data_IF_130140697325
#
_entry.id   IF_130140697325
#
_cell.length_a   1.000
_cell.length_b   1.000
_cell.length_c   1.000
_cell.angle_alpha   90.00
_cell.angle_beta   90.00
_cell.angle_gamma   90.00
#
_symmetry.space_group_name_H-M   'P 1'
#
loop_
_entity.id
_entity.type
_entity.pdbx_description
1 polymer ?
#
# COMPACT_ATOMS: atom_id res chain seq x y z
N UNK A 1 5.77 64.68 -24.08
CA UNK A 1 6.68 63.86 -22.54
C UNK A 1 5.11 62.97 -22.40
N UNK A 2 4.05 63.47 -22.40
CA UNK A 2 2.52 62.93 -22.20
C UNK A 2 1.88 61.97 -23.03
N UNK A 3 2.61 61.63 -24.49
CA UNK A 3 2.16 60.78 -25.36
C UNK A 3 2.48 59.10 -24.91
N UNK A 4 4.08 59.01 -24.53
CA UNK A 4 4.94 58.14 -24.44
C UNK A 4 4.38 56.91 -23.22
N UNK A 5 4.36 57.99 -22.34
CA UNK A 5 3.48 57.13 -21.11
C UNK A 5 2.44 56.23 -20.87
N UNK A 6 1.25 56.28 -22.14
CA UNK A 6 -0.69 55.89 -22.21
C UNK A 6 0.11 54.89 -23.29
N UNK A 7 1.04 54.88 -24.33
CA UNK A 7 0.83 53.81 -25.26
C UNK A 7 1.99 52.75 -24.09
N UNK A 8 2.91 52.86 -23.11
CA UNK A 8 3.73 52.08 -22.61
C UNK A 8 2.62 50.98 -21.49
N UNK A 9 2.14 51.99 -20.96
CA UNK A 9 0.84 51.05 -19.64
C UNK A 9 -0.82 50.42 -20.70
N UNK A 10 -0.94 50.61 -21.58
CA UNK A 10 -1.24 49.72 -22.69
C UNK A 10 -0.87 48.15 -22.87
N UNK A 11 0.33 47.98 -23.31
CA UNK A 11 1.38 47.31 -23.91
C UNK A 11 1.43 45.92 -22.69
N UNK A 12 1.74 47.17 -21.77
CA UNK A 12 2.02 45.59 -20.08
C UNK A 12 0.44 45.35 -19.79
N UNK A 13 -0.79 46.21 -20.35
CA UNK A 13 -1.87 45.68 -19.70
C UNK A 13 -2.11 43.92 -20.57
N UNK A 14 -2.13 44.60 -21.71
CA UNK A 14 -2.15 43.74 -22.87
C UNK A 14 -1.26 42.32 -22.91
N UNK A 15 -0.48 42.49 -22.26
CA UNK A 15 0.77 41.23 -22.34
C UNK A 15 0.45 40.69 -20.79
N UNK A 16 -0.31 41.26 -19.58
CA UNK A 16 -0.43 40.36 -18.28
C UNK A 16 -1.65 39.98 -18.63
N UNK A 17 -2.73 39.97 -19.69
CA UNK A 17 -3.63 39.55 -20.11
C UNK A 17 -3.41 37.99 -21.26
N UNK A 18 -2.31 38.35 -21.81
CA UNK A 18 -2.00 36.87 -22.61
C UNK A 18 -1.08 35.77 -21.49
N UNK A 19 -0.20 36.57 -20.62
CA UNK A 19 0.02 35.35 -19.58
C UNK A 19 -0.99 34.63 -19.37
N UNK A 20 -1.89 35.84 -18.89
CA UNK A 20 -3.10 34.89 -17.72
C UNK A 20 -3.68 33.80 -19.05
N UNK A 21 -4.05 34.01 -20.51
CA UNK A 21 -4.66 33.06 -21.48
C UNK A 21 -3.86 32.15 -21.36
N UNK A 22 -2.57 31.99 -21.59
CA UNK A 22 -1.48 31.59 -21.63
C UNK A 22 -1.30 30.15 -20.05
N UNK A 23 -1.52 30.85 -19.45
CA UNK A 23 -1.57 30.15 -18.40
C UNK A 23 -3.37 28.88 -17.71
N UNK A 24 -3.99 29.91 -17.69
CA UNK A 24 -5.43 29.14 -18.30
C UNK A 24 -5.47 28.21 -19.07
N UNK A 25 -5.00 28.08 -20.76
CA UNK A 25 -5.04 27.40 -21.56
C UNK A 25 -3.41 26.33 -20.94
N UNK A 26 -2.81 26.17 -20.41
CA UNK A 26 -2.21 25.21 -19.87
C UNK A 26 -2.80 24.75 -18.75
N UNK A 27 -3.40 25.17 -17.81
CA UNK A 27 -4.19 24.56 -16.83
C UNK A 27 -5.61 23.58 -17.50
N UNK A 28 -5.95 24.10 -18.48
CA UNK A 28 -7.07 23.35 -19.65
C UNK A 28 -6.66 22.36 -19.83
N UNK A 29 -5.25 22.48 -20.50
CA UNK A 29 -4.57 21.14 -21.09
C UNK A 29 -4.43 20.26 -20.26
N UNK A 30 -3.51 20.49 -18.92
CA UNK A 30 -3.33 19.90 -18.00
C UNK A 30 -4.31 18.68 -17.20
N UNK A 31 -5.85 19.32 -17.24
CA UNK A 31 -6.95 19.13 -16.52
C UNK A 31 -7.43 18.05 -17.75
N UNK A 32 -7.19 17.94 -19.08
CA UNK A 32 -7.51 16.70 -19.89
C UNK A 32 -6.65 16.32 -20.19
N UNK A 33 -5.86 15.90 -19.62
CA UNK A 33 -4.57 14.81 -19.93
C UNK A 33 -4.95 13.35 -19.28
N UNK A 34 -5.21 12.61 -20.49
CA UNK A 34 -6.04 11.05 -19.91
C UNK A 34 -4.59 10.47 -19.26
N UNK A 35 -5.65 9.92 -18.34
CA UNK A 35 -4.88 8.89 -17.38
C UNK A 35 -3.87 8.01 -18.54
N UNK A 36 -4.29 6.82 -19.18
CA UNK A 36 -3.72 6.03 -19.83
C UNK A 36 -2.36 6.48 -21.00
N UNK A 37 -2.36 7.61 -20.98
CA UNK A 37 -1.25 8.41 -22.06
C UNK A 37 -0.02 8.43 -20.80
N UNK A 38 -0.23 8.62 -19.61
CA UNK A 38 0.59 8.78 -18.63
C UNK A 38 1.21 7.41 -18.56
N UNK A 39 -0.02 6.91 -18.02
CA UNK A 39 0.74 5.10 -17.88
C UNK A 39 1.53 4.66 -18.75
N UNK A 40 1.33 4.47 -19.94
CA UNK A 40 1.69 3.96 -21.09
C UNK A 40 3.08 4.75 -21.46
N UNK A 41 3.81 5.89 -20.96
CA UNK A 41 4.42 6.42 -21.07
C UNK A 41 5.70 6.14 -20.09
N UNK A 42 5.00 5.72 -19.12
CA UNK A 42 5.83 5.90 -17.93
C UNK A 42 6.05 4.32 -17.23
N UNK A 43 5.12 3.53 -17.65
CA UNK A 43 5.30 2.54 -17.16
C UNK A 43 4.76 1.48 -18.47
N UNK A 44 6.14 0.96 -18.64
CA UNK A 44 6.49 -0.10 -20.21
C UNK A 44 5.78 -1.15 -19.89
N UNK A 45 5.91 -1.85 -18.59
CA UNK A 45 4.84 -3.28 -18.63
C UNK A 45 3.47 -3.37 -18.53
N UNK A 46 2.81 -3.19 -19.72
CA UNK A 46 1.07 -2.90 -19.45
C UNK A 46 0.51 -4.21 -18.94
N UNK A 47 1.48 -5.09 -18.42
CA UNK A 47 0.65 -6.45 -17.84
C UNK A 47 -0.22 -6.40 -16.51
N UNK A 48 0.51 -5.15 -15.80
CA UNK A 48 0.19 -5.21 -14.73
C UNK A 48 -1.57 -4.10 -14.86
N UNK A 49 -1.31 -3.17 -15.27
CA UNK A 49 -2.76 -2.28 -15.43
C UNK A 49 -3.29 -2.49 -16.79
N UNK A 50 -4.57 -2.86 -16.84
CA UNK A 50 -5.82 -2.97 -17.98
C UNK A 50 -6.25 -1.81 -17.43
N UNK A 51 -7.45 -1.75 -18.73
CA UNK A 51 -8.78 -1.02 -18.79
C UNK A 51 -8.33 0.60 -17.89
N UNK A 52 -7.61 1.12 -18.28
CA UNK A 52 -7.18 2.60 -17.68
C UNK A 52 -8.51 3.50 -18.17
N UNK A 53 -9.08 4.43 -17.14
CA UNK A 53 -10.21 5.13 -17.79
C UNK A 53 -10.17 6.48 -17.09
N UNK A 54 -10.47 7.06 -17.59
CA UNK A 54 -10.36 8.58 -16.70
C UNK A 54 -9.25 9.79 -17.01
N UNK A 55 -9.04 10.88 -16.30
CA UNK A 55 -8.09 11.40 -16.56
C UNK A 55 -6.81 11.68 -15.33
N UNK A 56 -6.23 11.98 -15.34
CA UNK A 56 -4.63 12.19 -14.44
C UNK A 56 -5.63 12.34 -12.92
N UNK A 57 -6.32 12.88 -12.96
CA UNK A 57 -7.18 14.01 -11.69
C UNK A 57 -7.88 12.38 -11.06
N UNK A 58 -9.10 12.29 -11.60
CA UNK A 58 -9.69 11.12 -11.41
C UNK A 58 -9.52 10.40 -12.18
N UNK A 59 -9.40 9.04 -11.75
CA UNK A 59 -9.82 7.64 -12.63
C UNK A 59 -9.80 6.50 -11.85
N UNK A 60 -10.06 5.34 -13.01
CA UNK A 60 -9.53 4.25 -12.61
C UNK A 60 -9.43 3.10 -13.58
N UNK A 61 -8.48 1.99 -13.12
CA UNK A 61 -7.74 0.47 -13.90
C UNK A 61 -8.08 -0.46 -13.14
N UNK A 62 -8.13 -1.41 -13.85
CA UNK A 62 -7.95 -3.26 -13.60
C UNK A 62 -6.55 -3.23 -13.70
N UNK A 63 -6.28 -4.27 -12.55
CA UNK A 63 -4.78 -4.58 -12.17
C UNK A 63 -4.75 -6.48 -11.97
N UNK A 64 -4.25 -6.74 -12.39
CA UNK A 64 -3.84 -8.02 -11.72
C UNK A 64 -2.32 -8.04 -11.89
N UNK A 65 -2.04 -9.18 -10.97
CA UNK A 65 -0.18 -9.88 -10.64
C UNK A 65 -0.24 -10.92 -9.88
N UNK A 66 -0.26 -11.85 -10.47
CA UNK A 66 -0.11 -13.19 -10.27
C UNK A 66 -2.03 -13.98 -10.24
N UNK A 67 -1.84 -14.12 -9.28
CA UNK A 67 -3.46 -14.84 -8.89
C UNK A 67 -4.57 -13.58 -9.07
N UNK A 68 -3.55 -12.55 -8.46
CA UNK A 68 -4.94 -11.56 -7.68
C UNK A 68 -5.09 -10.57 -9.08
N UNK A 69 -6.61 -10.44 -8.97
CA UNK A 69 -7.00 -9.56 -9.80
C UNK A 69 -7.93 -8.21 -9.26
N UNK A 70 -7.97 -7.08 -9.45
CA UNK A 70 -8.76 -5.86 -8.54
C UNK A 70 -8.93 -4.59 -9.76
N UNK A 71 -9.66 -3.66 -9.03
CA UNK A 71 -9.50 -2.62 -9.30
C UNK A 71 -9.25 -1.65 -8.83
N UNK A 72 -8.09 -0.50 -9.11
CA UNK A 72 -7.89 0.84 -8.11
C UNK A 72 -8.41 2.10 -8.44
N UNK A 73 -8.76 2.96 -7.93
CA UNK A 73 -9.56 4.09 -8.23
C UNK A 73 -9.21 5.27 -7.61
N UNK A 74 -8.39 6.26 -8.19
CA UNK A 74 -7.91 7.11 -7.81
C UNK A 74 -8.57 8.64 -8.11
N UNK A 75 -7.83 9.65 -7.15
CA UNK A 75 -8.55 10.91 -7.09
C UNK A 75 -6.94 12.12 -6.42
N UNK A 76 -6.82 12.50 -7.39
CA UNK A 76 -5.83 13.40 -7.12
C UNK A 76 -5.86 14.63 -6.11
N UNK A 77 -5.05 14.85 -5.20
CA UNK A 77 -5.76 15.84 -4.26
C UNK A 77 -4.46 17.00 -4.65
N UNK A 78 -5.00 18.28 -5.49
CA UNK A 78 -4.47 19.14 -5.82
C UNK A 78 -3.72 19.92 -4.97
N UNK A 79 -4.49 20.04 -3.54
CA UNK A 79 -3.69 20.64 -2.66
C UNK A 79 -2.31 20.08 -1.85
N UNK A 80 -2.12 19.03 -2.27
CA UNK A 80 -0.90 18.00 -2.36
C UNK A 80 0.26 18.95 -2.89
N UNK A 81 -0.21 19.26 -3.78
CA UNK A 81 1.21 19.93 -4.87
C UNK A 81 1.72 21.18 -4.35
N UNK A 82 0.98 21.71 -3.22
CA UNK A 82 1.12 23.13 -2.77
C UNK A 82 2.93 22.41 -1.57
N UNK A 83 2.60 21.87 -1.05
CA UNK A 83 3.38 20.81 -0.67
C UNK A 83 4.57 19.92 -1.07
N UNK A 84 4.44 20.38 -2.43
CA UNK A 84 5.70 19.81 -3.02
C UNK A 84 5.55 18.09 -3.12
N UNK A 85 4.76 17.34 -3.60
CA UNK A 85 4.36 16.40 -3.19
C UNK A 85 2.72 16.07 -4.01
N UNK A 86 2.87 14.96 -4.60
CA UNK A 86 2.03 14.10 -5.97
C UNK A 86 1.22 13.39 -5.07
N UNK A 87 -0.22 13.72 -4.31
CA UNK A 87 -1.00 12.94 -3.54
C UNK A 87 -2.38 12.45 -4.34
N UNK A 88 -2.83 11.12 -4.17
CA UNK A 88 -4.00 11.24 -4.31
C UNK A 88 -4.68 9.75 -3.52
N UNK A 89 -5.88 9.79 -3.30
CA UNK A 89 -7.16 9.04 -2.62
C UNK A 89 -6.85 7.89 -3.84
N UNK A 90 -7.06 7.30 -2.97
CA UNK A 90 -7.00 5.29 -3.71
C UNK A 90 -7.94 4.86 -2.68
N UNK A 91 -8.91 4.18 -3.64
CA UNK A 91 -9.70 2.90 -3.53
C UNK A 91 -9.43 1.24 -4.14
N UNK A 92 -9.07 0.63 -3.61
CA UNK A 92 -8.53 -0.79 -4.41
C UNK A 92 -9.86 -1.95 -4.04
N UNK A 93 -9.92 -2.62 -4.76
CA UNK A 93 -11.09 -3.82 -5.06
C UNK A 93 -10.48 -4.80 -5.40
N UNK A 94 -10.48 -6.18 -4.70
CA UNK A 94 -10.52 -7.50 -4.97
C UNK A 94 -11.31 -8.11 -4.08
N UNK A 95 -12.39 -8.74 -5.69
CA UNK A 95 -13.58 -9.12 -4.48
C UNK A 95 -14.03 -8.98 -3.45
N UNK A 96 -14.06 -9.41 -2.33
CA UNK A 96 -14.44 -8.68 -0.94
C UNK A 96 -13.14 -8.00 -0.12
N UNK A 97 -11.82 -7.87 -0.92
CA UNK A 97 -11.30 -6.97 -0.52
C UNK A 97 -11.57 -5.68 -0.78
N UNK A 98 -11.45 -4.80 0.35
CA UNK A 98 -11.49 -3.25 -0.02
C UNK A 98 -10.84 -2.64 0.93
N UNK A 99 -9.66 -1.60 0.06
CA UNK A 99 -8.79 -0.80 0.67
C UNK A 99 -8.83 0.72 0.25
N UNK A 100 -8.43 1.32 0.94
CA UNK A 100 -8.94 2.85 1.19
C UNK A 100 -8.19 3.37 1.87
N UNK A 101 -7.27 4.56 1.15
CA UNK A 101 -6.31 5.60 1.77
C UNK A 101 -5.47 6.99 0.66
N UNK A 102 -4.83 7.32 1.45
CA UNK A 102 -4.11 8.25 0.49
C UNK A 102 -2.42 8.09 0.30
N UNK A 103 -2.17 7.80 -0.89
CA UNK A 103 -0.67 7.78 -1.64
C UNK A 103 -0.06 9.24 -2.24
N UNK A 104 0.78 9.40 -1.72
CA UNK A 104 1.74 10.29 -2.19
C UNK A 104 3.20 10.07 -2.51
N UNK A 105 3.74 10.80 -3.63
CA UNK A 105 5.07 10.96 -4.30
C UNK A 105 5.32 12.35 -4.01
N UNK A 106 6.25 11.89 -3.34
CA UNK A 106 7.36 13.55 -2.64
C UNK A 106 8.39 13.83 -2.87
N UNK A 107 9.11 14.82 -2.47
CA UNK A 107 10.74 15.32 -3.28
C UNK A 107 11.49 14.23 -2.77
N UNK A 108 12.66 14.13 -3.63
CA UNK A 108 13.32 13.07 -3.55
C UNK A 108 12.90 11.48 -3.35
N UNK A 109 12.16 11.35 -4.36
CA UNK A 109 11.52 10.08 -4.44
C UNK A 109 10.82 9.05 -3.56
N UNK A 110 10.16 9.81 -2.36
CA UNK A 110 9.63 9.51 -1.17
C UNK A 110 8.23 8.85 -1.60
N UNK A 111 7.72 7.72 -1.24
CA UNK A 111 6.75 7.16 -0.80
C UNK A 111 5.94 7.26 0.04
N UNK A 112 4.99 7.92 0.25
CA UNK A 112 4.16 8.14 1.68
C UNK A 112 2.72 7.58 1.48
N UNK A 113 2.06 7.16 2.36
CA UNK A 113 1.08 5.91 2.62
C UNK A 113 0.12 6.84 3.64
N UNK A 114 -0.63 6.81 3.59
CA UNK A 114 -2.15 7.72 4.84
C UNK A 114 -2.85 7.09 5.04
N UNK A 115 -3.61 7.10 6.35
CA UNK A 115 -4.90 6.26 6.70
C UNK A 115 -5.51 5.50 5.63
N UNK A 116 -4.49 4.38 5.22
CA UNK A 116 -4.76 2.91 4.80
C UNK A 116 -5.52 2.32 5.73
N UNK A 117 -6.57 2.06 5.41
CA UNK A 117 -7.61 1.33 6.32
C UNK A 117 -8.79 0.26 5.13
N UNK A 118 -9.60 -0.38 5.83
CA UNK A 118 -10.18 -1.67 4.74
C UNK A 118 -9.97 -3.07 5.37
N UNK A 119 -10.67 -3.93 4.36
CA UNK A 119 -10.42 -5.42 5.13
C UNK A 119 -9.55 -5.92 4.05
N UNK A 120 -9.16 -7.28 4.37
CA UNK A 120 -8.30 -8.29 3.29
C UNK A 120 -9.27 -9.56 3.56
N UNK A 121 -10.11 -9.75 1.92
CA UNK A 121 -10.84 -11.19 2.51
C UNK A 121 -9.92 -12.24 2.55
N UNK A 122 -10.60 -13.75 3.00
CA UNK A 122 -9.80 -14.72 2.67
C UNK A 122 -9.81 -15.07 1.67
N UNK A 123 -10.19 -15.05 0.74
CA UNK A 123 -10.34 -14.86 -0.84
C UNK A 123 -9.33 -14.78 -1.82
N UNK A 124 -8.86 -13.61 -0.86
CA UNK A 124 -7.43 -12.47 -1.51
C UNK A 124 -6.44 -13.70 -0.80
N UNK A 125 -6.49 -14.11 0.03
CA UNK A 125 -5.16 -14.42 1.01
C UNK A 125 -5.20 -15.96 0.59
N UNK A 126 -5.67 -16.51 -0.10
CA UNK A 126 -6.01 -17.67 -0.63
C UNK A 126 -5.86 -17.28 -1.85
N UNK A 127 -5.26 -16.74 -2.80
CA UNK A 127 -4.66 -16.80 -4.29
C UNK A 127 -3.32 -15.93 -3.64
N UNK A 128 -2.81 -15.71 -2.41
CA UNK A 128 -1.52 -15.21 -2.05
C UNK A 128 -0.57 -16.73 -1.41
N UNK A 129 -1.34 -17.43 -1.01
CA UNK A 129 -0.99 -18.57 -0.46
C UNK A 129 -1.98 -19.86 -0.37
N UNK A 130 -1.76 -20.87 -1.21
CA UNK A 130 -2.98 -21.61 -1.08
C UNK A 130 -3.12 -22.71 -0.32
N UNK A 131 -3.44 -22.04 0.87
CA UNK A 131 -4.01 -22.46 2.18
C UNK A 131 -5.30 -22.52 2.28
N UNK A 132 -6.19 -23.35 2.98
CA UNK A 132 -7.84 -23.19 3.54
C UNK A 132 -7.85 -22.02 4.63
N UNK A 133 -7.93 -20.82 4.73
CA UNK A 133 -7.88 -19.55 5.03
C UNK A 133 -8.99 -19.26 6.44
N UNK A 134 -9.09 -19.35 7.21
CA UNK A 134 -10.56 -19.15 8.09
C UNK A 134 -11.49 -17.71 7.57
N UNK A 135 -12.92 -18.06 7.51
CA UNK A 135 -13.99 -17.22 7.72
C UNK A 135 -13.71 -15.53 8.14
N UNK A 136 -12.32 -15.24 8.48
CA UNK A 136 -12.66 -13.51 9.19
C UNK A 136 -11.11 -13.13 8.25
N UNK A 137 -12.19 -12.06 8.05
CA UNK A 137 -11.36 -11.01 7.32
C UNK A 137 -10.06 -10.29 7.88
N UNK A 138 -8.76 -9.88 7.43
CA UNK A 138 -8.03 -9.23 8.43
C UNK A 138 -8.35 -7.50 7.96
N UNK A 139 -8.38 -6.81 9.34
CA UNK A 139 -8.99 -5.75 9.70
C UNK A 139 -7.58 -4.92 9.67
N UNK A 140 -7.42 -3.47 8.45
CA UNK A 140 -6.78 -2.71 8.89
C UNK A 140 -7.13 -1.75 9.03
N UNK A 141 -6.28 -0.75 9.80
CA UNK A 141 -6.78 0.53 10.69
C UNK A 141 -5.88 1.41 10.62
N UNK A 142 -5.84 2.16 9.37
CA UNK A 142 -4.90 3.29 9.81
C UNK A 142 -4.06 3.82 9.45
N UNK A 143 -3.27 2.38 8.64
CA UNK A 143 -2.07 2.20 8.41
C UNK A 143 -1.27 3.54 7.37
N UNK A 144 -0.09 3.94 7.96
CA UNK A 144 0.31 5.64 7.96
C UNK A 144 2.21 4.58 7.57
N UNK A 145 2.62 5.44 6.76
CA UNK A 145 4.25 5.24 6.47
C UNK A 145 4.91 5.77 5.49
N UNK A 146 6.00 5.99 5.61
CA UNK A 146 7.35 6.75 4.48
C UNK A 146 8.05 5.69 4.01
N UNK A 147 8.25 5.62 2.50
CA UNK A 147 9.47 4.94 2.43
C UNK A 147 10.18 5.83 1.52
N UNK A 148 11.46 5.33 1.75
CA UNK A 148 12.58 5.72 0.50
C UNK A 148 13.46 4.77 0.38
N UNK A 149 13.67 4.15 -1.11
CA UNK A 149 14.39 2.97 -1.45
C UNK A 149 15.83 3.22 -0.74
N UNK A 150 16.15 4.37 -0.74
CA UNK A 150 17.69 4.22 -0.05
C UNK A 150 18.22 3.83 1.77
N UNK A 151 16.71 4.81 2.30
CA UNK A 151 16.67 4.98 3.45
C UNK A 151 15.87 3.43 4.67
N UNK A 152 14.57 3.19 3.73
CA UNK A 152 13.60 2.15 4.41
C UNK A 152 12.68 3.63 4.78
N UNK A 153 11.98 2.45 5.40
CA UNK A 153 10.72 2.55 6.10
C UNK A 153 10.85 3.96 7.68
N UNK A 154 10.09 4.81 7.89
CA UNK A 154 9.95 5.62 8.57
C UNK A 154 8.41 6.07 8.97
N UNK A 155 8.35 6.66 10.09
CA UNK A 155 6.86 6.89 10.46
C UNK A 155 5.49 6.31 10.50
N UNK A 156 6.35 4.90 10.65
CA UNK A 156 4.49 3.85 10.51
C UNK A 156 3.94 3.92 12.07
N UNK A 157 2.75 4.24 11.38
CA UNK A 157 1.50 3.61 12.40
C UNK A 157 0.25 3.15 12.25
N UNK A 158 -0.25 2.59 12.74
CA UNK A 158 -1.31 1.65 12.41
C UNK A 158 -1.59 0.66 13.17
N UNK A 159 -2.89 -0.03 13.23
CA UNK A 159 -3.33 -1.20 13.51
C UNK A 159 -3.72 -2.16 12.67
N UNK A 160 -3.62 -3.71 12.75
CA UNK A 160 -4.10 -4.64 11.96
C UNK A 160 -5.04 -5.77 13.07
N UNK A 161 -6.08 -6.64 12.92
CA UNK A 161 -6.80 -7.14 13.81
C UNK A 161 -7.32 -8.25 12.93
N UNK A 162 -7.21 -9.41 14.00
CA UNK A 162 -8.19 -10.70 12.95
C UNK A 162 -8.19 -11.90 13.91
N UNK A 163 -9.55 -12.23 13.68
CA UNK A 163 -10.11 -12.75 14.06
C UNK A 163 -9.87 -14.16 14.60
N UNK A 164 -8.55 -14.69 13.54
CA UNK A 164 -8.01 -16.00 13.53
C UNK A 164 -9.50 -17.51 12.97
N UNK A 165 -8.50 -18.41 13.30
CA UNK A 165 -9.88 -19.60 13.38
C UNK A 165 -9.06 -20.57 12.77
N UNK A 166 -9.39 -21.48 12.40
CA UNK A 166 -9.17 -23.15 11.95
C UNK A 166 -8.34 -22.88 10.41
N UNK A 167 -6.90 -23.06 10.79
CA UNK A 167 -5.74 -22.69 9.47
C UNK A 167 -5.70 -23.93 8.80
N UNK A 168 -5.63 -24.08 7.71
CA UNK A 168 -5.46 -25.81 7.05
C UNK A 168 -4.48 -25.10 5.94
N UNK A 169 -3.04 -25.77 6.25
CA UNK A 169 -2.39 -25.60 5.46
C UNK A 169 -1.25 -26.70 5.04
N UNK A 170 -0.37 -26.48 3.67
CA UNK A 170 0.11 -27.61 3.62
C UNK A 170 1.37 -27.42 3.65
N UNK A 171 2.16 -28.28 3.65
CA UNK A 171 3.73 -28.14 3.81
C UNK A 171 4.84 -29.74 3.19
N UNK A 172 5.02 -29.36 2.27
CA UNK A 172 5.54 -30.04 1.23
C UNK A 172 4.81 -31.00 1.05
N UNK A 173 4.27 -31.98 1.07
CA UNK A 173 2.84 -33.38 0.51
C UNK A 173 2.62 -33.52 1.70
N UNK A 174 2.51 -32.56 2.74
CA UNK A 174 1.79 -33.08 4.28
C UNK A 174 0.54 -31.86 4.26
N UNK A 175 -0.09 -32.17 4.48
CA UNK A 175 -1.36 -31.20 5.37
C UNK A 175 -1.97 -31.47 6.30
N UNK A 176 -1.47 -30.07 6.94
CA UNK A 176 -1.99 -29.76 8.52
C UNK A 176 -2.82 -28.77 9.00
N UNK A 177 -3.51 -29.02 10.37
CA UNK A 177 -4.58 -27.68 10.94
C UNK A 177 -3.40 -27.23 11.52
N UNK A 178 -4.01 -25.39 11.96
CA UNK A 178 -3.80 -24.91 13.02
C UNK A 178 -5.09 -23.92 13.15
N UNK A 179 -5.07 -24.11 14.92
CA UNK A 179 -6.16 -22.93 15.55
C UNK A 179 -5.62 -22.11 15.71
N UNK A 180 -5.62 -20.72 14.93
CA UNK A 180 -5.08 -19.24 14.86
C UNK A 180 -5.68 -19.29 15.98
N UNK A 181 -5.30 -18.03 16.91
CA UNK A 181 -5.59 -17.06 17.85
C UNK A 181 -6.17 -15.73 17.41
N UNK A 182 -6.92 -15.41 17.79
CA UNK A 182 -7.74 -13.95 17.45
C UNK A 182 -5.86 -13.00 17.76
N UNK A 183 -5.55 -12.29 16.60
CA UNK A 183 -4.43 -11.60 16.66
C UNK A 183 -4.68 -9.77 16.49
N UNK A 184 -4.09 -9.07 17.45
CA UNK A 184 -3.41 -7.52 17.15
C UNK A 184 -2.32 -7.63 16.30
N UNK A 185 -2.22 -6.72 15.31
CA UNK A 185 -0.89 -6.53 14.94
C UNK A 185 -0.58 -4.88 15.11
N UNK A 186 0.31 -3.64 15.61
CA UNK A 186 0.59 -2.75 15.60
C UNK A 186 1.70 -2.81 14.20
N UNK A 187 1.85 -1.72 13.84
CA UNK A 187 2.97 -1.18 13.00
C UNK A 187 3.38 0.09 13.29
N UNK A 188 5.09 -0.37 13.31
CA UNK A 188 6.39 0.38 13.85
C UNK A 188 7.20 0.46 12.68
N UNK A 189 7.99 1.52 12.72
CA UNK A 189 9.39 1.46 12.29
C UNK A 189 10.20 1.41 12.89
N UNK A 190 11.31 0.54 12.57
CA UNK A 190 12.67 0.02 13.25
C UNK A 190 13.60 0.00 12.41
N UNK A 191 14.64 1.02 12.71
CA UNK A 191 15.76 0.94 12.13
C UNK A 191 15.94 0.80 10.37
N UNK A 192 15.04 1.84 10.04
CA UNK A 192 14.34 1.57 8.28
C UNK A 192 13.43 0.29 8.22
N UNK A 193 13.35 -0.28 8.80
CA UNK A 193 11.86 -1.87 8.86
C UNK A 193 11.03 -1.39 9.01
N UNK A 194 10.06 -1.76 8.31
CA UNK A 194 8.70 -1.89 8.60
C UNK A 194 8.04 -3.17 9.30
N UNK A 195 7.46 -2.91 10.49
CA UNK A 195 7.22 -4.14 11.80
C UNK A 195 5.71 -4.57 11.97
N UNK A 196 5.13 -5.49 12.13
CA UNK A 196 4.29 -5.69 12.52
C UNK A 196 4.40 -6.52 13.71
N UNK A 197 4.15 -6.08 15.02
CA UNK A 197 4.32 -6.34 16.17
C UNK A 197 2.92 -7.69 16.52
N UNK A 198 2.96 -8.56 16.17
CA UNK A 198 1.94 -9.52 16.39
C UNK A 198 1.40 -9.82 17.72
N UNK A 199 0.22 -9.64 18.63
CA UNK A 199 -0.22 -10.45 19.81
C UNK A 199 -1.70 -10.71 19.66
N UNK A 200 -1.65 -12.18 20.53
CA UNK A 200 -3.16 -12.31 21.19
C UNK A 200 -3.73 -11.55 21.90
N UNK A 201 -4.97 -11.57 22.04
CA UNK A 201 -5.78 -10.81 23.05
C UNK A 201 -5.45 -10.37 24.17
N UNK A 202 -4.88 -11.33 25.09
CA UNK A 202 -3.83 -10.97 26.01
C UNK A 202 -2.50 -9.94 26.28
N UNK A 203 -2.11 -9.63 25.11
CA UNK A 203 -1.16 -8.88 24.37
C UNK A 203 0.26 -9.69 24.75
N UNK A 204 -0.07 -11.05 24.31
CA UNK A 204 0.99 -11.72 24.23
C UNK A 204 1.53 -12.31 22.98
N UNK A 205 2.95 -12.18 22.79
CA UNK A 205 4.22 -12.14 21.55
C UNK A 205 3.49 -13.31 20.97
N UNK A 206 2.91 -13.26 19.70
CA UNK A 206 2.55 -14.13 18.70
C UNK A 206 3.59 -14.46 17.62
N UNK A 207 3.67 -13.70 17.14
CA UNK A 207 5.07 -12.88 15.68
C UNK A 207 5.31 -12.04 15.53
N UNK A 208 6.22 -11.98 14.92
CA UNK A 208 7.15 -10.13 14.13
C UNK A 208 6.81 -10.36 12.63
N UNK A 209 6.49 -9.76 12.14
CA UNK A 209 6.75 -9.49 10.23
C UNK A 209 7.80 -8.40 10.64
N UNK A 210 8.94 -8.52 9.48
CA UNK A 210 9.54 -6.99 9.20
C UNK A 210 9.96 -7.27 7.90
N UNK A 211 9.57 -5.86 7.14
CA UNK A 211 9.76 -5.85 5.81
C UNK A 211 10.77 -4.74 6.01
N UNK A 212 11.92 -4.96 5.28
CA UNK A 212 13.03 -4.26 5.13
C UNK A 212 12.89 -3.34 3.82
N UNK A 213 14.19 -2.48 3.17
CA UNK A 213 13.91 -1.65 2.30
C UNK A 213 13.85 -2.04 1.02
N UNK A 214 14.56 -3.40 1.04
CA UNK A 214 14.79 -4.39 -0.40
C UNK A 214 13.51 -5.10 -0.64
N UNK A 215 12.70 -4.96 0.34
CA UNK A 215 11.20 -5.17 0.37
C UNK A 215 11.43 -7.06 0.57
N UNK A 216 12.23 -7.55 1.55
CA UNK A 216 12.18 -8.76 2.55
C UNK A 216 11.54 -8.77 3.17
N UNK A 217 10.43 -9.89 3.47
CA UNK A 217 9.72 -9.98 4.44
C UNK A 217 10.64 -11.27 5.46
N UNK A 218 10.73 -10.84 7.03
CA UNK A 218 11.25 -11.44 7.71
C UNK A 218 9.53 -11.93 8.60
N UNK A 219 9.44 -13.13 8.73
CA UNK A 219 8.75 -13.71 9.52
C UNK A 219 9.33 -14.36 10.56
N UNK A 220 9.07 -14.43 11.90
CA UNK A 220 9.28 -14.81 12.92
C UNK A 220 8.63 -15.18 13.57
N UNK A 221 7.79 -16.50 14.38
CA UNK A 221 7.16 -17.05 14.90
C UNK A 221 7.32 -17.83 16.15
N UNK A 222 6.82 -17.53 17.24
CA UNK A 222 6.82 -17.84 18.97
C UNK A 222 6.58 -19.21 18.78
N UNK A 223 6.98 -19.66 20.05
CA UNK A 223 6.34 -20.89 20.84
C UNK A 223 5.07 -20.86 20.85
N UNK A 224 4.71 -19.89 21.83
CA UNK A 224 3.31 -19.44 21.96
C UNK A 224 2.44 -19.79 20.73
N UNK A 225 2.64 -19.54 19.64
CA UNK A 225 2.01 -19.16 18.17
C UNK A 225 1.96 -20.96 17.79
N UNK A 226 3.04 -21.69 17.89
CA UNK A 226 2.98 -22.86 17.47
C UNK A 226 3.17 -23.53 18.27
N UNK A 227 2.57 -24.04 19.70
CA UNK A 227 1.86 -24.24 20.09
C UNK A 227 -0.02 -24.58 19.91
N UNK A 228 -0.07 -24.01 18.59
CA UNK A 228 -1.64 -24.30 18.81
C UNK A 228 -1.59 -24.75 17.45
N UNK A 229 -0.50 -25.92 16.72
CA UNK A 229 -0.33 -27.36 15.90
C UNK A 229 -0.15 -28.22 16.65
N UNK A 230 -1.73 -28.65 16.54
CA UNK A 230 -1.48 -30.22 17.14
C UNK A 230 -0.36 -31.65 17.34
N UNK A 231 0.68 -31.65 16.12
CA UNK A 231 1.78 -31.38 15.93
C UNK A 231 3.30 -31.25 16.28
N UNK A 232 2.79 -30.42 17.17
CA UNK A 232 4.10 -29.11 17.54
C UNK A 232 4.41 -29.69 19.02
N UNK A 233 5.74 -30.44 19.62
CA UNK A 233 6.01 -30.20 20.67
C UNK A 233 7.12 -29.84 21.54
N UNK A 234 7.40 -28.36 20.80
CA UNK A 234 8.89 -27.89 21.30
C UNK A 234 8.22 -27.12 22.87
N UNK A 235 9.96 -26.97 23.24
CA UNK A 235 9.62 -27.22 24.61
C UNK A 235 10.80 -25.61 24.89
N UNK A 236 10.65 -24.77 24.05
CA UNK A 236 11.26 -23.26 24.63
C UNK A 236 10.35 -22.48 25.14
N UNK A 237 11.11 -21.48 25.57
CA UNK A 237 10.17 -20.29 25.83
C UNK A 237 9.01 -20.05 25.27
N UNK A 238 7.99 -19.57 25.94
CA UNK A 238 6.75 -19.29 25.06
C UNK A 238 6.87 -17.76 24.21
N UNK A 239 7.68 -16.73 24.46
CA UNK A 239 8.06 -15.67 23.74
C UNK A 239 9.00 -15.86 22.84
N UNK A 240 10.24 -16.84 22.94
CA UNK A 240 10.91 -17.27 22.37
C UNK A 240 10.26 -17.79 20.49
N UNK A 241 11.09 -16.88 19.61
CA UNK A 241 10.95 -17.10 18.04
C UNK A 241 11.75 -18.40 17.80
N UNK A 242 11.07 -19.30 17.57
CA UNK A 242 11.57 -20.39 17.27
C UNK A 242 11.28 -21.07 15.98
N UNK A 243 10.72 -20.21 14.76
CA UNK A 243 10.86 -20.11 13.30
C UNK A 243 11.20 -18.79 13.09
N UNK A 244 11.91 -18.87 12.19
CA UNK A 244 12.65 -17.45 11.15
C UNK A 244 12.63 -17.80 10.02
N UNK A 245 12.40 -17.13 9.18
CA UNK A 245 12.20 -17.21 7.58
C UNK A 245 12.42 -16.14 6.86
N UNK A 246 12.88 -16.02 5.62
CA UNK A 246 12.94 -14.66 4.79
C UNK A 246 12.36 -15.24 3.35
N UNK A 247 11.60 -14.27 3.17
CA UNK A 247 10.93 -14.11 1.92
C UNK A 247 10.89 -12.68 0.80
N UNK A 248 10.84 -13.02 -0.54
CA UNK A 248 10.86 -11.79 -0.87
C UNK A 248 9.06 -11.28 -0.34
N UNK A 249 8.59 -10.27 -0.70
CA UNK A 249 7.27 -10.36 -0.31
C UNK A 249 6.66 -10.24 -1.33
N UNK A 250 7.04 -10.06 -2.91
CA UNK A 250 6.78 -10.19 -4.38
C UNK A 250 7.04 -11.50 -4.75
N UNK A 251 7.69 -12.28 -4.43
CA UNK A 251 7.91 -13.94 -5.05
C UNK A 251 6.59 -14.81 -4.66
N UNK A 252 5.88 -14.15 -3.85
CA UNK A 252 4.39 -15.02 -3.66
C UNK A 252 3.73 -14.99 -4.92
N UNK A 253 4.35 -15.09 -5.78
CA UNK A 253 2.99 -15.13 -7.21
C UNK A 253 3.28 -15.14 -8.43
N UNK A 254 4.58 -16.48 -8.66
CA UNK A 254 4.92 -16.48 -9.77
C UNK A 254 4.21 -17.95 -9.98
#
# INVERSE_FOLDING_TARGET
>A
NDVDDHQMNKNSKQMRWWIFAVIVFFIFVCLQIPAAWIISKFYKDNQVLQNVSGNLWQGQADWHKGNVRGTVAWKTRPFDLILLRAGASINIHSGNTQLQGVVGYGLGKKIIVQDMSGQISPETLKTLVNWQWPANSIQLEQLSFRYKKDQGFSQADGQLQWGGGELIYTFGQRQDRMSMPSVQGKLLDEQGKLRFDLRDQRQQKMANLLLDKDLMLDVQLTQRLLLNIPSYDGKAGLDTYVVSTRQPLLSGGF
#
